data_IF_535551269763
#
_entry.id   IF_535551269763
#
_cell.length_a   1.000
_cell.length_b   1.000
_cell.length_c   1.000
_cell.angle_alpha   90.00
_cell.angle_beta   90.00
_cell.angle_gamma   90.00
#
_symmetry.space_group_name_H-M   'P 1'
#
loop_
_entity.id
_entity.type
_entity.pdbx_description
1 polymer ?
#
# COMPACT_ATOMS: atom_id res chain seq x y z
N UNK A 1 23.49 19.20 -8.19
CA UNK A 1 21.70 18.97 -8.73
C UNK A 1 21.61 17.64 -9.12
N UNK A 2 21.69 16.71 -7.58
CA UNK A 2 21.46 15.54 -7.54
C UNK A 2 20.33 15.22 -8.28
N UNK A 3 20.13 14.42 -9.39
CA UNK A 3 18.84 13.49 -9.68
C UNK A 3 18.75 12.61 -8.54
N UNK A 4 17.86 13.06 -7.54
CA UNK A 4 17.49 12.05 -6.32
C UNK A 4 16.57 10.68 -7.44
N UNK A 5 16.82 10.04 -7.78
CA UNK A 5 16.39 9.32 -8.66
C UNK A 5 15.51 8.45 -7.36
N UNK A 6 14.18 8.35 -8.03
CA UNK A 6 13.07 7.92 -7.29
C UNK A 6 13.22 6.43 -6.73
N UNK A 7 13.56 6.43 -5.32
CA UNK A 7 13.62 5.11 -5.26
C UNK A 7 12.97 3.94 -6.28
N UNK A 8 12.99 2.89 -6.63
CA UNK A 8 12.01 1.86 -7.11
C UNK A 8 10.57 1.14 -5.97
N UNK A 9 9.70 1.65 -6.42
CA UNK A 9 8.36 1.60 -5.77
C UNK A 9 8.12 3.05 -4.72
N UNK A 10 8.52 3.63 -4.70
CA UNK A 10 8.51 5.00 -3.52
C UNK A 10 7.07 5.52 -4.32
N UNK A 11 7.00 5.88 -5.72
CA UNK A 11 6.12 6.52 -6.51
C UNK A 11 4.71 6.29 -5.67
N UNK A 12 5.12 4.76 -6.13
CA UNK A 12 3.41 4.13 -5.67
C UNK A 12 3.03 3.75 -4.57
N UNK A 13 4.20 4.00 -3.90
CA UNK A 13 4.07 4.09 -2.35
C UNK A 13 2.95 5.06 -2.32
N UNK A 14 3.87 6.31 -2.30
CA UNK A 14 2.92 7.95 -2.57
C UNK A 14 1.94 8.32 -2.99
N UNK A 15 1.53 7.59 -3.93
CA UNK A 15 0.18 7.31 -4.81
C UNK A 15 -0.81 6.49 -4.14
N UNK A 16 -0.67 5.46 -3.51
CA UNK A 16 -1.57 4.43 -2.67
C UNK A 16 -1.35 5.01 -1.45
N UNK A 17 -1.02 5.48 -0.62
CA UNK A 17 -0.96 6.75 0.81
C UNK A 17 -2.34 7.95 0.22
N UNK A 18 -1.85 8.49 -1.31
CA UNK A 18 -2.47 9.86 -1.39
C UNK A 18 -4.23 8.81 -1.60
N UNK A 19 -4.44 8.07 -2.52
CA UNK A 19 -5.32 7.40 -2.75
C UNK A 19 -6.42 7.03 -1.47
N UNK A 20 -5.59 6.46 -0.60
CA UNK A 20 -6.05 5.58 0.56
C UNK A 20 -7.44 6.90 1.12
N UNK A 21 -6.71 7.84 1.64
CA UNK A 21 -7.89 9.11 1.89
C UNK A 21 -8.98 9.73 0.84
N UNK A 22 -9.07 9.84 -0.54
CA UNK A 22 -9.84 9.57 -1.05
C UNK A 22 -10.96 8.70 -1.37
N UNK A 23 -12.16 8.79 -0.62
CA UNK A 23 -13.21 8.34 -0.41
C UNK A 23 -13.73 8.17 -2.14
N UNK A 24 -14.11 6.66 -2.06
CA UNK A 24 -14.08 5.61 -3.23
C UNK A 24 -12.84 5.20 -4.31
N UNK A 25 -11.61 5.86 -3.68
CA UNK A 25 -10.55 5.41 -4.55
C UNK A 25 -10.03 4.11 -3.82
N UNK A 26 -10.47 3.89 -2.75
CA UNK A 26 -9.41 2.71 -1.97
C UNK A 26 -9.05 1.61 -2.61
N UNK A 27 -9.89 0.86 -3.35
CA UNK A 27 -9.98 -0.29 -4.07
C UNK A 27 -8.09 -0.04 -5.02
N UNK A 28 -8.03 1.35 -5.61
CA UNK A 28 -6.73 2.06 -6.34
C UNK A 28 -5.68 2.37 -5.17
N UNK A 29 -6.04 2.37 -4.35
CA UNK A 29 -4.70 2.68 -3.09
C UNK A 29 -4.33 0.93 -2.77
N UNK A 30 -5.30 -0.01 -2.54
CA UNK A 30 -4.46 -1.27 -2.57
C UNK A 30 -3.88 -2.12 -3.65
N UNK A 31 -4.12 -1.53 -4.99
CA UNK A 31 -3.53 -1.77 -6.12
C UNK A 31 -1.87 -1.36 -5.95
N UNK A 32 -1.86 0.14 -5.75
CA UNK A 32 -1.01 0.62 -5.54
C UNK A 32 -0.16 0.40 -5.04
N UNK A 33 -0.32 0.17 -3.68
CA UNK A 33 0.66 -0.82 -2.18
C UNK A 33 1.02 -2.38 -2.85
N UNK A 34 0.12 -2.36 -3.91
CA UNK A 34 0.70 -3.95 -3.91
C UNK A 34 1.53 -4.17 -5.02
N UNK A 35 1.53 -3.05 -6.30
CA UNK A 35 3.02 -3.06 -7.21
C UNK A 35 4.09 -2.43 -6.45
N UNK A 36 3.43 -1.12 -5.29
CA UNK A 36 5.17 -0.84 -4.82
C UNK A 36 5.57 -2.29 -3.98
N UNK A 37 4.89 -2.69 -3.85
CA UNK A 37 5.13 -4.21 -3.08
C UNK A 37 6.19 -4.92 -3.86
N UNK A 38 5.73 -4.89 -5.09
CA UNK A 38 5.95 -5.94 -6.65
C UNK A 38 7.09 -5.38 -6.93
N UNK A 39 7.22 -4.22 -6.50
CA UNK A 39 8.47 -3.39 -7.13
C UNK A 39 10.09 -3.57 -5.87
N UNK A 40 9.55 -3.52 -4.74
CA UNK A 40 10.80 -3.45 -3.90
C UNK A 40 9.96 -3.85 -2.50
N UNK A 41 9.89 -5.68 -2.72
CA UNK A 41 9.31 -6.35 -1.51
C UNK A 41 9.71 -5.90 -0.47
N UNK A 42 10.79 -5.92 -0.06
CA UNK A 42 11.67 -6.09 1.11
C UNK A 42 11.96 -4.88 2.10
N UNK A 43 11.51 -3.80 1.22
CA UNK A 43 11.40 -2.46 1.72
C UNK A 43 9.96 -2.17 1.99
N UNK A 44 8.54 -2.56 1.03
CA UNK A 44 7.63 -1.84 1.36
C UNK A 44 6.75 -2.94 2.57
N UNK A 45 7.72 -4.02 2.88
CA UNK A 45 7.29 -4.42 4.21
C UNK A 45 7.67 -4.37 5.27
N UNK A 46 9.23 -3.90 5.22
CA UNK A 46 9.59 -3.01 6.44
C UNK A 46 8.97 -1.49 6.68
N UNK A 47 8.25 -0.89 5.65
CA UNK A 47 8.25 0.03 5.22
C UNK A 47 6.76 0.78 6.45
N UNK A 48 6.80 1.93 7.29
CA UNK A 48 5.93 1.95 8.38
C UNK A 48 4.56 2.60 7.92
N UNK A 49 5.42 3.21 6.89
CA UNK A 49 3.86 4.26 6.48
C UNK A 49 2.75 3.00 5.19
N UNK A 50 3.56 2.44 5.12
CA UNK A 50 2.43 1.39 4.33
C UNK A 50 1.84 0.49 5.25
N UNK A 51 2.40 0.12 6.68
CA UNK A 51 1.86 -0.41 7.60
C UNK A 51 0.72 0.17 8.27
N UNK A 52 0.75 1.45 8.47
CA UNK A 52 -0.20 2.95 8.85
C UNK A 52 -1.27 2.85 8.01
N UNK A 53 -0.49 2.85 6.11
CA UNK A 53 -1.81 3.03 5.04
C UNK A 53 -2.59 1.71 5.17
N UNK A 54 -2.00 0.14 5.45
CA UNK A 54 -2.76 -0.70 5.39
C UNK A 54 -3.76 -1.10 6.46
N UNK A 55 -3.14 -0.57 8.10
CA UNK A 55 -4.33 -0.32 8.73
C UNK A 55 -5.56 0.61 8.82
N UNK A 56 -5.40 1.51 8.22
CA UNK A 56 -6.37 2.44 7.83
C UNK A 56 -7.11 1.86 7.15
N UNK A 57 -6.85 1.49 5.77
CA UNK A 57 -7.83 0.72 4.75
C UNK A 57 -8.50 -0.22 5.90
N UNK A 58 -8.30 -1.09 6.58
CA UNK A 58 -9.04 -2.25 7.37
C UNK A 58 -9.76 -2.08 7.80
N UNK A 59 -9.76 -0.22 8.02
CA UNK A 59 -10.88 -0.07 8.46
C UNK A 59 -12.62 0.64 7.73
N UNK A 60 -11.53 0.20 6.18
CA UNK A 60 -12.92 0.59 5.31
C UNK A 60 -13.60 -0.50 4.28
N UNK A 61 -14.74 -0.13 4.12
CA UNK A 61 -15.42 -0.90 3.21
C UNK A 61 -15.07 -0.91 1.56
N UNK A 62 -14.54 -2.49 1.48
CA UNK A 62 -14.00 -2.08 -0.22
C UNK A 62 -14.68 -3.49 -0.74
N UNK A 63 -14.75 -3.11 -2.35
CA UNK A 63 -14.87 -4.67 -2.75
C UNK A 63 -14.12 -5.75 -2.36
N UNK A 64 -15.00 -6.82 -2.72
CA UNK A 64 -14.37 -8.09 -1.92
C UNK A 64 -13.13 -8.46 -2.59
N UNK A 65 -12.63 -7.92 -3.90
CA UNK A 65 -11.17 -8.26 -4.45
C UNK A 65 -10.18 -7.15 -4.05
N UNK A 66 -10.28 -6.32 -3.64
CA UNK A 66 -9.63 -5.53 -2.54
C UNK A 66 -9.43 -5.85 -1.25
N UNK A 67 -10.47 -6.34 -0.69
CA UNK A 67 -10.56 -6.97 0.57
C UNK A 67 -9.21 -7.73 0.94
N UNK A 68 -9.95 -8.93 -0.11
CA UNK A 68 -8.60 -10.27 -0.28
C UNK A 68 -7.17 -9.66 -0.84
N UNK A 69 -6.67 -8.96 -1.45
CA UNK A 69 -5.87 -8.19 -1.67
C UNK A 69 -4.63 -7.77 -0.48
N UNK A 70 -5.69 -7.06 0.57
CA UNK A 70 -5.14 -6.21 1.32
C UNK A 70 -4.61 -7.36 2.67
N UNK A 71 -5.56 -8.21 2.60
CA UNK A 71 -5.25 -9.19 3.73
C UNK A 71 -4.13 -9.98 2.97
N UNK A 72 -3.81 -10.22 2.09
CA UNK A 72 -2.75 -10.80 1.20
C UNK A 72 -1.17 -9.99 1.63
N UNK A 73 -1.66 -8.31 1.63
CA UNK A 73 -0.67 -7.80 2.00
C UNK A 73 -0.04 -7.65 3.49
N UNK A 74 -1.32 -7.59 4.37
CA UNK A 74 -1.51 -7.35 5.81
C UNK A 74 -0.51 -8.70 6.70
N UNK A 75 -0.75 -9.93 5.90
CA UNK A 75 -0.35 -11.01 6.09
C UNK A 75 1.17 -11.05 5.87
N UNK A 76 1.66 -10.21 4.96
CA UNK A 76 3.18 -10.42 4.08
C UNK A 76 4.13 -9.29 4.94
N UNK A 77 3.28 -8.38 5.61
CA UNK A 77 3.83 -7.27 6.19
C UNK A 77 4.02 -7.36 7.81
N UNK A 78 3.08 -8.60 8.11
CA UNK A 78 3.03 -9.03 9.66
C UNK A 78 2.07 -8.48 10.14
N UNK A 79 1.11 -8.09 10.01
CA UNK A 79 -0.24 -7.26 10.41
C UNK A 79 -1.42 -9.11 10.73
N UNK A 80 -2.20 -8.97 11.76
CA UNK A 80 -3.22 -9.78 11.85
C UNK A 80 -4.20 -8.74 11.94
N UNK A 81 -5.17 -9.15 10.75
CA UNK A 81 -6.42 -8.63 10.73
C UNK A 81 -7.52 -9.45 10.96
#
# INVERSE_FOLDING_TARGET
MERVGSVPGEERLDLGRSLAHIRGREAEAVAALLIAEEIAPQRIRANALVRHTVEFLTARKLPSHATRDLRGLAHRIGLSL
#
